data_IF_240089815802
#
_entry.id   IF_240089815802
#
_cell.length_a   1.000
_cell.length_b   1.000
_cell.length_c   1.000
_cell.angle_alpha   90.00
_cell.angle_beta   90.00
_cell.angle_gamma   90.00
#
_symmetry.space_group_name_H-M   'P 1'
#
loop_
_entity.id
_entity.type
_entity.pdbx_description
1 polymer ?
#
# COMPACT_ATOMS: atom_id res chain seq x y z
N UNK A 1 0.49 -25.41 -15.00
CA UNK A 1 0.19 -25.76 -15.96
C UNK A 1 0.64 -24.30 -16.76
N UNK A 2 1.76 -24.15 -17.61
CA UNK A 2 2.13 -23.28 -18.18
C UNK A 2 1.34 -22.94 -19.51
N UNK A 3 0.44 -21.53 -19.54
CA UNK A 3 -0.35 -21.53 -20.84
C UNK A 3 0.83 -20.52 -21.74
N UNK A 4 1.33 -21.22 -23.10
CA UNK A 4 2.11 -20.60 -23.99
C UNK A 4 1.29 -19.47 -24.78
N UNK A 5 2.36 -18.64 -24.89
CA UNK A 5 2.04 -16.91 -25.07
C UNK A 5 1.42 -16.43 -24.12
N UNK A 6 1.03 -16.26 -22.52
CA UNK A 6 1.32 -15.78 -21.70
C UNK A 6 2.25 -15.62 -21.20
N UNK A 7 2.24 -14.17 -20.83
CA UNK A 7 3.70 -13.51 -19.85
C UNK A 7 3.25 -13.44 -18.69
N UNK A 8 3.58 -14.13 -17.55
CA UNK A 8 3.12 -13.90 -16.19
C UNK A 8 4.36 -13.18 -15.58
N UNK A 9 4.13 -11.85 -14.64
CA UNK A 9 5.18 -10.55 -14.10
C UNK A 9 4.25 -10.20 -12.89
N UNK A 10 5.39 -10.49 -11.76
CA UNK A 10 5.47 -10.12 -10.45
C UNK A 10 5.80 -8.78 -10.76
N UNK A 11 5.54 -7.45 -9.98
CA UNK A 11 5.67 -6.26 -9.90
C UNK A 11 5.88 -6.05 -8.34
N UNK A 12 6.36 -4.92 -8.18
CA UNK A 12 6.98 -4.67 -6.83
C UNK A 12 6.72 -3.11 -7.04
N UNK A 13 5.67 -2.51 -6.23
CA UNK A 13 5.37 -1.61 -5.96
C UNK A 13 6.79 -0.56 -5.59
N UNK A 14 6.80 0.62 -6.61
CA UNK A 14 7.39 1.92 -6.70
C UNK A 14 7.36 2.89 -5.89
N UNK A 15 8.48 3.83 -6.62
CA UNK A 15 7.91 5.57 -6.12
C UNK A 15 6.33 6.08 -6.51
N UNK A 16 5.66 7.03 -5.49
CA UNK A 16 4.47 7.03 -5.71
C UNK A 16 4.91 8.07 -6.75
N UNK A 17 4.00 8.50 -7.67
CA UNK A 17 4.34 9.55 -8.67
C UNK A 17 2.50 10.41 -8.67
N UNK A 18 2.60 11.60 -9.41
CA UNK A 18 1.80 12.56 -10.01
C UNK A 18 1.41 12.36 -11.56
N UNK A 19 0.18 11.69 -12.07
CA UNK A 19 0.39 11.85 -13.45
C UNK A 19 0.24 13.05 -13.60
N UNK A 20 0.38 14.11 -14.32
CA UNK A 20 0.23 15.53 -15.17
C UNK A 20 -0.58 15.42 -16.34
N UNK A 21 0.21 14.44 -17.91
CA UNK A 21 -1.01 14.50 -18.87
C UNK A 21 -0.62 12.48 -18.85
N UNK A 22 -1.99 12.46 -19.60
CA UNK A 22 -2.31 11.35 -20.18
C UNK A 22 -2.33 11.27 -22.13
N UNK A 23 -1.89 10.55 -22.78
CA UNK A 23 -1.92 10.75 -24.25
C UNK A 23 -1.86 9.00 -25.10
N UNK A 24 -2.82 9.16 -26.41
CA UNK A 24 -2.87 7.43 -26.37
C UNK A 24 -1.59 7.46 -27.27
N UNK A 25 -0.72 6.88 -27.17
CA UNK A 25 0.79 6.26 -28.16
C UNK A 25 0.60 5.31 -28.61
N UNK A 26 2.02 4.75 -29.57
CA UNK A 26 1.70 3.30 -30.75
C UNK A 26 1.14 2.50 -30.34
N UNK A 27 0.32 2.10 -30.81
CA UNK A 27 -0.35 0.78 -30.59
C UNK A 27 -1.36 0.59 -29.60
N UNK A 28 -1.75 1.95 -29.28
CA UNK A 28 -3.19 2.29 -28.78
C UNK A 28 -2.94 2.02 -27.11
N UNK A 29 -1.53 2.17 -26.88
CA UNK A 29 -0.98 2.19 -25.23
C UNK A 29 -1.42 3.59 -24.64
N UNK A 30 -1.90 3.65 -23.76
CA UNK A 30 -2.39 4.87 -22.78
C UNK A 30 -1.03 5.20 -22.33
N UNK A 31 -0.21 6.33 -22.86
CA UNK A 31 1.05 6.70 -22.21
C UNK A 31 0.67 8.06 -20.72
N UNK A 32 1.67 8.12 -19.93
CA UNK A 32 1.31 9.36 -18.87
C UNK A 32 2.67 9.67 -18.72
N UNK A 33 2.52 11.23 -18.95
CA UNK A 33 3.93 11.94 -17.77
C UNK A 33 3.29 12.08 -16.74
N UNK A 34 4.28 11.96 -16.15
CA UNK A 34 4.52 12.06 -14.60
C UNK A 34 5.30 12.54 -14.00
N UNK A 35 5.08 13.37 -12.72
CA UNK A 35 6.19 13.99 -11.90
C UNK A 35 6.20 12.76 -10.34
N UNK A 36 7.45 12.43 -10.03
CA UNK A 36 7.65 11.58 -9.03
C UNK A 36 8.02 12.54 -7.52
N UNK A 37 7.17 12.02 -6.63
CA UNK A 37 6.91 12.17 -5.51
C UNK A 37 7.94 12.06 -4.59
N UNK A 38 8.39 13.15 -3.89
CA UNK A 38 9.82 12.89 -2.96
C UNK A 38 8.92 11.21 -1.66
N UNK A 39 10.42 10.85 -2.01
CA UNK A 39 10.41 9.74 -0.46
C UNK A 39 10.93 10.71 0.55
N UNK A 40 9.76 10.63 1.82
CA UNK A 40 10.24 11.12 2.97
C UNK A 40 10.86 9.95 3.60
N UNK A 41 12.07 10.54 4.76
CA UNK A 41 12.64 9.38 5.20
C UNK A 41 11.66 8.36 6.02
N UNK A 42 12.08 7.35 6.16
CA UNK A 42 11.48 6.54 7.49
C UNK A 42 10.94 6.94 8.33
N UNK A 43 9.64 6.91 8.79
CA UNK A 43 8.79 7.35 10.01
C UNK A 43 8.49 6.20 10.87
N UNK A 44 9.51 6.32 12.41
CA UNK A 44 9.10 5.53 12.96
C UNK A 44 7.42 5.19 13.25
N UNK A 45 7.19 4.21 13.70
CA UNK A 45 5.76 4.00 14.77
C UNK A 45 6.06 4.12 15.78
N UNK A 46 4.89 5.32 16.19
CA UNK A 46 4.82 5.85 17.29
C UNK A 46 3.87 4.45 18.30
N UNK A 47 4.52 4.77 19.93
CA UNK A 47 3.83 3.97 20.43
C UNK A 47 2.14 3.75 19.99
N UNK A 48 1.25 4.90 20.21
CA UNK A 48 -0.25 5.03 20.42
C UNK A 48 -0.55 4.48 18.99
N UNK A 49 -0.18 3.67 18.32
CA UNK A 49 -0.04 3.48 16.99
C UNK A 49 -0.06 2.11 16.58
N UNK A 50 0.88 1.49 18.13
CA UNK A 50 1.30 -0.01 17.97
C UNK A 50 0.22 -0.92 18.19
N UNK A 51 -0.97 -0.66 18.26
CA UNK A 51 -2.53 -1.57 18.63
C UNK A 51 -2.79 -2.02 17.21
N UNK A 52 -1.78 -1.58 15.43
CA UNK A 52 -2.21 -1.94 14.54
C UNK A 52 -1.65 -3.21 14.17
N UNK A 53 -0.66 -3.41 14.68
CA UNK A 53 0.54 -4.54 14.91
C UNK A 53 -0.12 -5.76 15.06
N UNK A 54 -0.99 -6.08 16.57
CA UNK A 54 -1.17 -7.57 15.97
C UNK A 54 -2.40 -8.13 15.04
N UNK A 55 -3.34 -7.17 14.41
CA UNK A 55 -3.94 -7.47 13.20
C UNK A 55 -2.76 -7.88 12.22
N UNK A 56 -1.72 -6.76 11.74
CA UNK A 56 -1.51 -6.90 10.49
C UNK A 56 -0.19 -8.12 10.33
N UNK A 57 0.48 -7.99 12.02
CA UNK A 57 1.39 -9.62 11.78
C UNK A 57 0.18 -11.40 11.64
N UNK A 58 -1.14 -10.66 12.41
CA UNK A 58 -1.96 -12.20 11.56
C UNK A 58 -1.89 -12.01 10.19
N UNK A 59 -2.59 -10.72 9.43
CA UNK A 59 -2.51 -10.80 8.04
C UNK A 59 -1.21 -11.06 7.26
N UNK A 60 -0.13 -11.16 8.04
CA UNK A 60 1.13 -11.21 7.12
C UNK A 60 1.63 -12.33 7.13
N UNK A 61 1.05 -13.36 8.78
CA UNK A 61 0.82 -14.98 8.89
C UNK A 61 0.19 -15.44 7.80
N UNK A 62 -0.85 -15.07 7.74
CA UNK A 62 -1.90 -15.69 7.07
C UNK A 62 -1.80 -15.77 5.41
N UNK A 63 -1.22 -14.76 5.01
CA UNK A 63 -0.77 -14.45 3.66
C UNK A 63 0.64 -14.69 2.77
N UNK A 64 1.33 -15.58 3.78
CA UNK A 64 2.83 -15.24 3.60
C UNK A 64 3.73 -14.57 2.77
N UNK A 65 4.63 -15.37 2.58
CA UNK A 65 5.82 -14.33 2.34
C UNK A 65 5.55 -14.41 0.70
N UNK A 66 4.91 -14.99 0.39
CA UNK A 66 4.88 -14.80 -1.25
C UNK A 66 4.06 -13.24 -1.41
N UNK A 67 3.07 -13.11 -0.59
CA UNK A 67 2.27 -11.86 -0.56
C UNK A 67 3.27 -10.59 -0.21
N UNK A 68 3.22 -10.80 0.63
CA UNK A 68 3.83 -10.06 2.04
C UNK A 68 5.64 -10.34 1.79
N UNK A 69 6.59 -9.85 1.29
CA UNK A 69 7.95 -10.26 1.26
C UNK A 69 8.46 -9.83 1.69
N UNK A 70 9.54 -10.44 2.71
CA UNK A 70 10.61 -9.92 3.68
C UNK A 70 11.10 -8.51 3.09
N UNK A 71 11.93 -7.63 3.69
CA UNK A 71 12.36 -7.72 5.11
C UNK A 71 10.57 -7.31 5.82
N UNK A 72 9.47 -7.63 6.85
CA UNK A 72 8.80 -6.45 7.47
C UNK A 72 9.71 -5.61 8.27
N UNK A 73 8.90 -4.63 8.08
CA UNK A 73 8.81 -3.40 8.39
C UNK A 73 8.19 -3.10 9.59
N UNK A 74 7.84 -3.49 10.86
CA UNK A 74 6.68 -3.44 11.71
C UNK A 74 7.03 -1.65 12.05
N UNK A 75 8.13 -1.48 12.62
CA UNK A 75 8.93 -0.52 13.07
C UNK A 75 8.48 0.42 12.41
N UNK A 76 8.14 0.77 11.19
CA UNK A 76 7.40 1.66 10.05
C UNK A 76 6.73 2.02 10.00
N UNK A 77 6.19 3.53 10.31
CA UNK A 77 4.75 3.99 9.92
C UNK A 77 4.05 3.62 8.61
N UNK A 78 5.56 4.24 7.61
CA UNK A 78 4.41 4.16 5.99
C UNK A 78 4.31 2.64 5.57
N UNK A 79 5.36 1.63 5.86
CA UNK A 79 5.51 0.42 5.75
C UNK A 79 3.97 -0.27 6.14
N UNK A 80 3.61 -0.11 7.42
CA UNK A 80 2.64 -0.69 8.34
C UNK A 80 1.28 0.04 7.60
N UNK A 81 0.84 1.27 6.86
CA UNK A 81 0.06 2.13 6.57
C UNK A 81 -0.04 1.13 5.39
N UNK A 82 0.84 0.64 4.61
CA UNK A 82 0.32 0.30 3.00
C UNK A 82 0.47 -0.69 2.95
N UNK A 83 0.66 -2.10 3.93
CA UNK A 83 0.27 -3.43 4.30
C UNK A 83 -1.25 -3.49 4.71
N UNK A 84 -1.63 -2.59 5.49
CA UNK A 84 -2.85 -2.70 5.92
C UNK A 84 -3.99 -2.10 4.71
N UNK A 85 -3.50 -0.86 4.01
CA UNK A 85 -4.45 -0.35 2.95
C UNK A 85 -4.63 -1.86 1.94
N UNK A 86 -3.36 -2.26 1.81
CA UNK A 86 -3.46 -3.13 0.60
C UNK A 86 -4.77 -4.18 0.67
N UNK A 87 -4.55 -5.13 2.00
CA UNK A 87 -5.56 -6.16 2.30
C UNK A 87 -6.91 -5.65 2.22
N UNK A 88 -6.86 -4.37 2.91
CA UNK A 88 -8.36 -3.73 3.14
C UNK A 88 -9.18 -4.35 1.94
N UNK A 89 -10.77 -4.87 2.05
CA UNK A 89 -11.54 -4.67 1.21
C UNK A 89 -12.53 -3.57 1.07
N UNK A 90 -11.93 -2.40 0.84
CA UNK A 90 -12.55 -1.16 0.49
C UNK A 90 -12.61 -0.80 -0.84
N UNK A 91 -13.21 -0.31 -1.64
CA UNK A 91 -13.13 0.27 -2.86
C UNK A 91 -11.89 1.38 -3.33
N UNK A 92 -11.58 0.84 -4.85
CA UNK A 92 -10.21 1.59 -4.79
C UNK A 92 -9.46 3.07 -4.98
N UNK A 93 -10.87 3.63 -5.11
CA UNK A 93 -10.75 5.28 -5.01
C UNK A 93 -10.73 5.42 -3.41
N UNK A 94 -10.57 4.51 -2.40
CA UNK A 94 -10.48 4.92 -1.21
C UNK A 94 -8.84 4.38 -0.61
N UNK A 95 -8.32 3.18 -1.56
CA UNK A 95 -7.05 2.76 -1.29
C UNK A 95 -6.50 4.12 -2.38
N UNK A 96 -6.70 4.70 -3.33
CA UNK A 96 -6.08 5.72 -3.94
C UNK A 96 -6.14 6.81 -3.00
N UNK A 97 -6.88 7.39 -2.10
CA UNK A 97 -6.96 8.43 -1.32
C UNK A 97 -5.85 8.16 0.20
N UNK A 98 -6.07 6.56 0.25
CA UNK A 98 -4.74 6.60 0.97
C UNK A 98 -3.68 6.64 1.09
N UNK A 99 -3.25 6.34 -0.30
CA UNK A 99 -2.07 6.42 -1.31
C UNK A 99 -1.31 7.53 -1.40
N UNK A 100 -2.38 8.41 -1.84
CA UNK A 100 -2.33 9.93 -2.26
C UNK A 100 -2.13 10.88 -0.42
N UNK A 101 -2.38 10.35 0.62
CA UNK A 101 -1.77 10.93 1.92
C UNK A 101 -0.05 10.68 2.09
N UNK A 102 0.53 12.10 2.56
CA UNK A 102 1.89 11.93 2.62
C UNK A 102 2.82 11.51 4.05
N UNK A 103 1.94 11.96 4.64
CA UNK A 103 1.71 11.80 6.39
C UNK A 103 1.44 10.62 6.68
N UNK A 104 2.26 9.46 6.40
CA UNK A 104 2.13 8.08 7.17
C UNK A 104 0.91 8.08 8.56
N UNK A 105 1.50 9.32 9.53
CA UNK A 105 0.60 8.79 10.61
C UNK A 105 -0.87 9.06 10.53
N UNK A 106 -0.81 10.48 9.95
CA UNK A 106 -2.52 10.51 9.22
C UNK A 106 -3.07 9.59 8.52
N UNK A 107 -2.47 8.63 7.67
CA UNK A 107 -3.05 7.19 7.35
C UNK A 107 -2.94 6.64 8.31
N UNK A 108 -2.02 6.65 8.81
CA UNK A 108 -2.44 5.39 10.25
C UNK A 108 -3.66 5.23 10.68
N UNK A 109 -3.90 6.61 11.67
CA UNK A 109 -4.92 7.21 12.41
C UNK A 109 -6.44 6.88 11.67
N UNK A 110 -6.32 7.12 9.96
CA UNK A 110 -7.66 6.71 9.30
C UNK A 110 -7.83 5.37 9.32
N UNK A 111 -6.76 4.46 8.91
CA UNK A 111 -7.18 3.26 9.31
C UNK A 111 -7.07 2.56 10.18
N UNK A 112 -6.87 3.36 11.42
CA UNK A 112 -7.28 2.83 12.73
C UNK A 112 -8.66 3.18 13.16
N UNK A 113 -9.15 3.93 12.80
CA UNK A 113 -10.34 5.07 13.38
C UNK A 113 -11.67 3.57 12.27
N UNK A 114 -10.83 3.53 10.83
CA UNK A 114 -11.94 2.65 10.42
C UNK A 114 -11.98 1.45 10.77
N UNK A 115 -10.85 0.62 10.93
CA UNK A 115 -10.58 -0.47 11.70
C UNK A 115 -11.78 -0.64 13.08
N UNK A 116 -11.11 0.19 13.82
CA UNK A 116 -11.81 0.33 14.99
C UNK A 116 -13.59 0.20 14.97
N UNK A 117 -14.39 1.17 13.73
CA UNK A 117 -15.46 1.07 13.76
C UNK A 117 -16.39 -0.22 13.39
N UNK A 118 -15.22 -1.20 12.93
CA UNK A 118 -15.58 -2.40 12.48
C UNK A 118 -14.83 -3.70 13.44
N UNK A 119 -14.65 -3.41 14.85
CA UNK A 119 -14.37 -3.62 15.34
C UNK A 119 -13.23 -5.03 15.23
N UNK A 120 -12.22 -4.43 14.63
CA UNK A 120 -10.99 -5.52 13.88
C UNK A 120 -9.82 -4.88 14.76
N UNK A 121 -9.84 -4.15 15.53
CA UNK A 121 -8.68 -3.79 16.64
C UNK A 121 -9.30 -4.64 18.33
N UNK A 122 -8.60 -5.48 18.63
CA UNK A 122 -9.42 -5.73 20.27
C UNK A 122 -9.10 -5.07 21.49
#
# INVERSE_FOLDING_TARGET
>A
MEQLGILLIDALGGRRFRIIETSIGANNLLEGTVELLAESPPTPLPQERERLLPLLQRIVSDLGTERIPEPHRFDNAEWVGYRITEVLPIQNLAKQKLLELDDPLTRLEILEKYLNQRKLLG
#
